data_IF_620049316538
#
_entry.id   IF_620049316538
#
_cell.length_a   1.000
_cell.length_b   1.000
_cell.length_c   1.000
_cell.angle_alpha   90.00
_cell.angle_beta   90.00
_cell.angle_gamma   90.00
#
_symmetry.space_group_name_H-M   'P 1'
#
loop_
_entity.id
_entity.type
_entity.pdbx_description
1 polymer ?
#
# COMPACT_ATOMS: atom_id res chain seq x y z
N UNK A 1 -10.29 -4.42 -16.77
CA UNK A 1 -10.42 -3.42 -15.06
C UNK A 1 -9.22 -3.23 -14.55
N UNK A 2 -8.13 -2.26 -14.42
CA UNK A 2 -7.03 -2.22 -14.10
C UNK A 2 -6.86 -1.40 -12.87
N UNK A 3 -5.90 -2.10 -11.79
CA UNK A 3 -5.36 -1.46 -10.83
C UNK A 3 -4.51 -1.07 -11.16
N UNK A 4 -4.15 -0.35 -12.23
CA UNK A 4 -2.82 -0.13 -13.21
C UNK A 4 -2.44 1.14 -12.00
N UNK A 5 -1.52 0.61 -12.06
CA UNK A 5 -0.05 1.81 -11.65
C UNK A 5 0.36 1.82 -10.09
N UNK A 6 -0.12 1.01 -9.09
CA UNK A 6 0.76 1.00 -7.92
C UNK A 6 1.87 1.02 -7.81
N UNK A 7 3.27 1.69 -7.56
CA UNK A 7 4.44 0.89 -7.92
C UNK A 7 4.17 -0.37 -6.77
N UNK A 8 4.62 -1.27 -7.03
CA UNK A 8 5.32 -2.74 -5.91
C UNK A 8 6.75 -2.27 -5.52
N UNK A 9 6.90 -2.84 -3.96
CA UNK A 9 8.19 -2.50 -3.96
C UNK A 9 8.47 -3.89 -2.89
N UNK A 10 9.62 -4.57 -3.19
CA UNK A 10 9.95 -5.60 -1.76
C UNK A 10 10.36 -5.27 -0.62
N UNK A 11 9.70 -5.63 0.45
CA UNK A 11 10.20 -5.09 1.42
C UNK A 11 11.43 -5.84 2.44
N UNK A 12 13.17 -5.54 1.76
CA UNK A 12 13.83 -6.11 2.67
C UNK A 12 14.02 -5.35 4.55
N UNK A 13 13.96 -6.78 5.01
CA UNK A 13 14.13 -6.57 6.90
C UNK A 13 15.72 -6.74 6.62
N UNK A 14 16.52 -5.85 6.01
CA UNK A 14 17.88 -5.93 6.27
C UNK A 14 18.75 -5.06 7.36
N UNK A 15 18.40 -5.47 8.33
CA UNK A 15 19.24 -4.84 9.34
C UNK A 15 17.87 -4.44 10.75
N UNK A 16 18.29 -4.84 11.77
CA UNK A 16 17.16 -4.87 12.74
C UNK A 16 17.31 -3.36 13.47
N UNK A 17 16.42 -2.15 13.55
CA UNK A 17 16.40 -1.29 14.10
C UNK A 17 14.82 -0.65 14.49
N UNK A 18 14.09 -0.95 15.39
CA UNK A 18 12.64 -0.79 15.34
C UNK A 18 12.11 0.65 15.29
N UNK A 19 10.99 1.13 14.64
CA UNK A 19 9.87 1.92 15.06
C UNK A 19 9.38 2.73 13.96
N UNK A 20 8.31 2.25 13.72
CA UNK A 20 7.26 2.93 12.93
C UNK A 20 7.10 3.31 11.30
N UNK A 21 6.77 2.20 10.82
CA UNK A 21 6.12 2.09 9.55
C UNK A 21 6.39 0.58 8.82
N UNK A 22 6.33 -0.63 9.55
CA UNK A 22 6.68 -1.47 8.79
C UNK A 22 5.22 -2.50 9.28
N UNK A 23 4.16 -2.13 9.43
CA UNK A 23 2.85 -3.07 9.53
C UNK A 23 1.45 -2.57 8.68
N UNK A 24 1.19 -3.56 8.00
CA UNK A 24 0.20 -2.87 6.84
C UNK A 24 -1.39 -2.88 7.74
N UNK A 25 -1.77 -1.56 7.47
CA UNK A 25 -3.14 -0.98 8.42
C UNK A 25 -4.61 -1.67 7.66
N UNK A 26 -4.27 -2.69 7.15
CA UNK A 26 -5.80 -3.57 6.17
C UNK A 26 -5.48 -4.55 7.26
N UNK A 27 -4.41 -5.64 7.56
CA UNK A 27 -4.44 -6.86 7.82
C UNK A 27 -3.94 -6.83 9.12
N UNK A 28 -3.31 -5.59 9.57
CA UNK A 28 -2.79 -5.01 11.06
C UNK A 28 -1.24 -6.40 11.18
N UNK A 29 -0.24 -7.02 9.85
CA UNK A 29 0.34 -7.64 9.90
C UNK A 29 1.51 -6.83 10.11
N UNK A 30 2.73 -7.48 10.44
CA UNK A 30 4.15 -6.69 10.10
C UNK A 30 4.72 -7.15 8.65
N UNK A 31 5.61 -6.41 7.82
CA UNK A 31 5.95 -6.83 6.76
C UNK A 31 7.09 -7.74 7.14
N UNK A 32 7.12 -8.81 5.80
CA UNK A 32 8.28 -9.73 5.96
C UNK A 32 9.29 -9.56 5.07
N UNK A 33 10.61 -10.01 5.26
CA UNK A 33 11.43 -9.76 4.13
C UNK A 33 10.80 -10.77 2.68
N UNK A 34 11.40 -9.85 1.67
CA UNK A 34 11.07 -10.22 0.44
C UNK A 34 9.36 -10.16 0.16
N UNK A 35 8.44 -10.06 1.17
CA UNK A 35 6.95 -9.74 0.77
C UNK A 35 7.10 -8.43 -0.44
N UNK A 36 6.03 -8.72 -1.35
CA UNK A 36 5.83 -7.42 -2.17
C UNK A 36 4.70 -6.08 -1.29
N UNK A 37 4.90 -4.96 -1.16
CA UNK A 37 4.42 -4.56 -0.71
C UNK A 37 4.26 -3.31 -1.76
N UNK A 38 2.77 -2.84 -1.64
CA UNK A 38 2.23 -1.31 -2.58
C UNK A 38 2.18 -0.04 -2.05
N UNK A 39 2.86 1.38 -2.35
CA UNK A 39 2.64 2.22 -1.86
C UNK A 39 1.83 3.08 -2.80
N UNK A 40 0.81 3.33 -2.26
CA UNK A 40 -0.50 4.19 -2.52
C UNK A 40 0.40 5.76 -2.63
N UNK A 41 0.34 6.36 -4.00
CA UNK A 41 0.31 7.37 -4.50
C UNK A 41 -0.38 8.38 -3.90
N UNK A 42 -0.34 8.61 -2.66
CA UNK A 42 -1.06 9.40 -1.56
C UNK A 42 0.06 10.69 -1.07
N UNK A 43 0.06 12.35 -0.71
CA UNK A 43 1.02 12.77 -0.49
C UNK A 43 2.00 12.11 0.76
N UNK A 44 1.70 11.17 1.89
CA UNK A 44 1.95 10.40 2.46
C UNK A 44 2.83 9.29 2.21
N UNK A 45 2.02 8.48 1.04
CA UNK A 45 3.36 7.26 0.75
C UNK A 45 3.04 6.30 1.22
N UNK A 46 1.56 5.88 2.08
CA UNK A 46 1.52 4.64 2.43
C UNK A 46 1.40 3.98 1.79
N UNK A 47 1.86 2.70 2.55
CA UNK A 47 2.87 1.30 2.40
C UNK A 47 1.69 0.15 2.50
N UNK A 48 1.48 -0.75 1.99
CA UNK A 48 0.53 -1.79 2.15
C UNK A 48 1.31 -3.20 1.56
N UNK A 49 0.37 -3.97 2.46
CA UNK A 49 0.99 -5.67 1.38
C UNK A 49 0.07 -5.47 -0.17
N UNK A 50 1.07 -5.87 -1.10
CA UNK A 50 0.11 -6.01 -2.57
C UNK A 50 -1.10 -6.39 -2.65
N UNK A 51 -0.86 -7.68 -1.96
CA UNK A 51 -2.56 -8.07 -2.12
C UNK A 51 -3.70 -7.33 -1.47
N UNK A 52 -3.30 -7.03 -0.03
CA UNK A 52 -4.05 -6.71 0.99
C UNK A 52 -4.50 -5.12 0.25
N UNK A 53 -3.86 -4.15 -0.64
CA UNK A 53 -4.09 -3.32 -1.28
C UNK A 53 -4.46 -3.37 -2.84
N UNK A 54 -4.71 -4.49 -3.49
CA UNK A 54 -5.36 -4.77 -4.12
C UNK A 54 -7.11 -5.13 -3.57
N UNK A 55 -6.92 -6.17 -3.04
CA UNK A 55 -8.18 -6.89 -2.25
C UNK A 55 -8.98 -5.00 -1.77
N UNK A 56 -8.46 -4.30 -1.22
CA UNK A 56 -9.30 -3.18 -0.61
C UNK A 56 -9.83 -2.29 -2.21
N UNK A 57 -8.39 -1.67 -2.92
CA UNK A 57 -9.33 -1.36 -4.35
C UNK A 57 -10.00 -1.85 -5.07
N UNK A 58 -10.26 -3.42 -5.04
CA UNK A 58 -11.41 -3.54 -5.59
C UNK A 58 -13.37 -3.42 -4.75
N UNK A 59 -12.96 -2.94 -3.59
CA UNK A 59 -14.13 -2.05 -2.96
C UNK A 59 -14.19 -0.73 -2.92
N UNK A 60 -13.07 -0.43 -3.13
CA UNK A 60 -12.69 1.04 -2.60
C UNK A 60 -11.44 1.93 -2.87
N UNK A 61 -11.61 2.72 -4.13
CA UNK A 61 -10.15 3.53 -4.40
C UNK A 61 -9.57 4.24 -3.91
N UNK A 62 -9.66 4.45 -2.89
CA UNK A 62 -9.34 5.45 -1.58
C UNK A 62 -8.20 4.93 -0.77
N UNK A 63 -7.65 5.41 -0.47
CA UNK A 63 -6.03 5.01 1.03
C UNK A 63 -7.13 5.08 1.90
N UNK A 64 -6.63 3.87 2.63
CA UNK A 64 -7.61 3.36 3.98
C UNK A 64 -6.90 4.47 5.17
N UNK A 65 -5.73 4.59 5.37
CA UNK A 65 -5.62 5.81 6.63
C UNK A 65 -6.06 7.06 5.88
N UNK A 66 -5.39 7.63 4.89
CA UNK A 66 -5.48 9.36 4.70
C UNK A 66 -7.29 9.78 4.05
N UNK A 67 -7.64 8.45 3.88
CA UNK A 67 -9.09 8.51 2.25
C UNK A 67 -9.17 9.28 1.57
N UNK A 68 -7.54 9.41 0.85
CA UNK A 68 -6.96 9.97 -0.43
C UNK A 68 -7.41 9.22 -1.69
N UNK A 69 -8.17 9.94 -2.37
CA UNK A 69 -8.84 9.02 -4.03
C UNK A 69 -7.53 9.07 -4.54
N UNK A 70 -7.37 7.88 -5.29
CA UNK A 70 -6.57 7.39 -6.34
C UNK A 70 -6.80 8.21 -7.34
N UNK A 71 -5.93 8.60 -8.21
CA UNK A 71 -5.95 9.49 -9.83
C UNK A 71 -6.34 8.14 -10.34
N UNK A 72 -7.81 7.48 -10.61
CA UNK A 72 -8.46 7.28 -11.40
C UNK A 72 -8.37 7.84 -12.38
N UNK A 73 -8.16 7.74 -13.90
CA UNK A 73 -8.05 8.95 -15.02
C UNK A 73 -9.32 9.15 -15.47
N UNK A 74 -10.37 9.57 -14.89
CA UNK A 74 -11.81 10.23 -15.24
C UNK A 74 -11.86 11.58 -14.04
N UNK A 75 -11.12 12.39 -14.13
CA UNK A 75 -11.45 13.63 -14.07
C UNK A 75 -11.52 14.27 -15.62
N UNK A 76 -13.02 14.72 -15.81
CA UNK A 76 -13.08 15.18 -16.84
C UNK A 76 -14.01 16.21 -17.02
#
# INVERSE_FOLDING_TARGET
MAVAGLEKQTFHAAGGGGGGGTECAICLVDFEDGEEVSVMPCFHGHGFHSDCITKWLWRSNKCPLCRHQLPTGMDG
#
